data_IF_149863250559
#
_entry.id   IF_149863250559
#
_cell.length_a   1.000
_cell.length_b   1.000
_cell.length_c   1.000
_cell.angle_alpha   90.00
_cell.angle_beta   90.00
_cell.angle_gamma   90.00
#
_symmetry.space_group_name_H-M   'P 1'
#
loop_
_entity.id
_entity.type
_entity.pdbx_description
1 polymer ?
#
# COMPACT_ATOMS: atom_id res chain seq x y z
N UNK A 1 26.36 9.52 -28.95
CA UNK A 1 24.68 8.72 -28.61
C UNK A 1 23.94 9.70 -29.74
N UNK A 2 23.18 9.06 -30.37
CA UNK A 2 22.47 10.30 -31.32
C UNK A 2 21.17 10.61 -30.29
N UNK A 3 20.85 11.53 -30.92
CA UNK A 3 19.28 12.56 -30.23
C UNK A 3 18.12 11.48 -29.83
N UNK A 4 18.35 10.44 -30.67
CA UNK A 4 16.67 9.61 -30.81
C UNK A 4 17.24 8.69 -29.41
N UNK A 5 18.94 8.18 -29.63
CA UNK A 5 19.03 6.99 -28.16
C UNK A 5 18.92 7.86 -26.83
N UNK A 6 19.21 9.05 -26.67
CA UNK A 6 18.96 9.87 -25.46
C UNK A 6 17.19 10.07 -25.23
N UNK A 7 16.33 10.56 -26.15
CA UNK A 7 15.18 10.35 -26.00
C UNK A 7 14.47 9.39 -25.56
N UNK A 8 15.03 7.81 -26.00
CA UNK A 8 14.58 6.79 -25.81
C UNK A 8 15.32 6.61 -24.21
N UNK A 9 16.03 6.74 -23.91
CA UNK A 9 16.82 6.65 -22.58
C UNK A 9 16.00 6.87 -21.55
N UNK A 10 15.78 8.69 -21.99
CA UNK A 10 15.11 9.29 -20.89
C UNK A 10 13.32 8.91 -20.88
N UNK A 11 12.65 8.57 -21.79
CA UNK A 11 11.41 7.66 -21.95
C UNK A 11 11.57 6.25 -21.03
N UNK A 12 12.90 5.68 -21.40
CA UNK A 12 12.99 3.81 -20.10
C UNK A 12 12.88 4.18 -18.75
N UNK A 13 13.57 5.55 -18.37
CA UNK A 13 14.03 5.68 -16.94
C UNK A 13 12.83 6.67 -16.13
N UNK A 14 12.03 6.93 -17.62
CA UNK A 14 10.50 7.52 -16.74
C UNK A 14 9.60 6.45 -16.79
N UNK A 15 9.34 5.31 -17.24
CA UNK A 15 8.65 4.21 -17.09
C UNK A 15 9.35 3.73 -16.11
N UNK A 16 10.17 3.30 -15.66
CA UNK A 16 10.40 2.51 -14.47
C UNK A 16 10.55 3.39 -13.35
N UNK A 17 11.37 4.85 -13.44
CA UNK A 17 10.71 5.43 -11.96
C UNK A 17 9.09 5.81 -11.87
N UNK A 18 8.42 5.72 -12.73
CA UNK A 18 6.59 5.55 -12.58
C UNK A 18 6.34 4.00 -11.93
N UNK A 19 7.21 2.82 -12.64
CA UNK A 19 7.12 1.22 -11.56
C UNK A 19 7.43 1.68 -10.03
N UNK A 20 8.85 2.25 -10.26
CA UNK A 20 9.11 2.08 -8.75
C UNK A 20 7.80 2.80 -7.71
N UNK A 21 7.77 3.76 -8.32
CA UNK A 21 6.32 4.64 -7.38
C UNK A 21 5.51 3.62 -7.13
N UNK A 22 4.86 3.57 -7.99
CA UNK A 22 3.33 2.46 -8.22
C UNK A 22 4.06 1.45 -7.15
N UNK A 23 4.67 0.37 -7.28
CA UNK A 23 5.32 -0.62 -6.22
C UNK A 23 5.20 0.10 -4.81
N UNK A 24 5.89 1.41 -4.41
CA UNK A 24 6.04 1.87 -3.07
C UNK A 24 4.51 2.57 -2.87
N UNK A 25 3.56 2.76 -3.92
CA UNK A 25 2.34 3.20 -3.16
C UNK A 25 1.59 2.57 -2.11
N UNK A 26 1.29 3.43 -0.93
CA UNK A 26 0.64 3.03 0.33
C UNK A 26 -0.03 2.03 0.38
N UNK A 27 -1.09 1.88 -0.05
CA UNK A 27 -2.54 1.06 -0.42
C UNK A 27 -1.80 -0.25 -1.39
N UNK A 28 -1.46 -0.05 -2.41
CA UNK A 28 -0.90 -1.58 -3.01
C UNK A 28 -0.32 -2.32 -2.63
N UNK A 29 0.90 -1.65 -1.67
CA UNK A 29 2.16 -2.26 -0.70
C UNK A 29 0.93 -3.04 0.06
N UNK A 30 -0.20 -2.37 1.01
CA UNK A 30 -0.86 -3.42 2.23
C UNK A 30 -1.16 -4.60 1.68
N UNK A 31 -2.09 -4.03 0.53
CA UNK A 31 -2.54 -5.58 -0.59
C UNK A 31 -1.53 -6.32 -0.88
N UNK A 32 -1.18 -6.00 -1.59
CA UNK A 32 0.84 -6.85 -1.89
C UNK A 32 0.84 -7.63 -0.52
N UNK A 33 1.08 -6.89 0.42
CA UNK A 33 2.09 -8.01 1.54
C UNK A 33 1.05 -8.73 1.88
N UNK A 34 -0.33 -8.69 1.93
CA UNK A 34 -1.71 -9.38 2.43
C UNK A 34 -1.44 -10.54 1.53
N UNK A 35 -1.63 -10.00 0.14
CA UNK A 35 -1.63 -11.20 -0.52
C UNK A 35 -0.04 -12.12 -0.83
N UNK A 36 0.75 -11.76 -0.40
CA UNK A 36 1.94 -12.05 -0.42
C UNK A 36 1.98 -13.21 1.46
N UNK A 37 1.46 -13.19 1.49
CA UNK A 37 1.58 -13.85 3.55
C UNK A 37 -0.27 -13.86 3.47
N UNK A 38 -1.24 -14.90 3.01
CA UNK A 38 -2.20 -15.41 3.19
C UNK A 38 -2.59 -15.83 4.68
N UNK A 39 -1.50 -16.70 5.55
CA UNK A 39 -1.55 -16.70 6.83
C UNK A 39 -1.86 -15.36 7.39
N UNK A 40 -1.54 -14.28 7.36
CA UNK A 40 -1.86 -13.28 7.78
C UNK A 40 -3.12 -12.66 7.48
N UNK A 41 -3.53 -12.52 6.29
CA UNK A 41 -5.03 -12.45 5.96
C UNK A 41 -5.94 -13.35 6.64
N UNK A 42 -5.51 -14.42 6.32
CA UNK A 42 -6.55 -15.42 7.36
C UNK A 42 -6.42 -15.35 8.50
N UNK A 43 -5.53 -15.25 9.30
CA UNK A 43 -5.50 -14.83 10.82
C UNK A 43 -6.48 -13.32 10.93
N UNK A 44 -6.38 -12.32 10.32
CA UNK A 44 -7.13 -11.15 10.53
C UNK A 44 -8.63 -11.43 10.33
N UNK A 45 -8.91 -11.84 8.77
CA UNK A 45 -10.31 -12.35 8.65
C UNK A 45 -10.99 -13.39 9.78
N UNK A 46 -9.69 -14.59 10.30
CA UNK A 46 -10.54 -15.44 11.19
C UNK A 46 -10.82 -14.94 12.55
N UNK A 47 -10.05 -13.71 12.54
CA UNK A 47 -9.97 -13.05 14.01
C UNK A 47 -11.80 -13.45 14.87
N UNK A 48 -11.94 -13.84 15.50
CA UNK A 48 -13.04 -14.24 16.59
C UNK A 48 -13.52 -12.34 17.71
N UNK A 49 -11.96 -12.01 17.94
CA UNK A 49 -12.27 -10.37 18.89
C UNK A 49 -12.67 -9.73 17.75
N UNK A 50 -12.48 -8.18 18.41
CA UNK A 50 -12.27 -7.26 17.11
C UNK A 50 -10.87 -6.66 16.81
N UNK A 51 -11.06 -6.43 15.30
CA UNK A 51 -10.08 -6.02 14.97
C UNK A 51 -9.74 -3.94 14.96
N UNK A 52 -8.22 -3.91 15.33
CA UNK A 52 -8.35 -2.69 15.89
C UNK A 52 -7.00 -2.02 14.85
N UNK A 53 -7.43 -1.22 14.43
CA UNK A 53 -5.99 -0.29 13.22
C UNK A 53 -5.63 0.62 13.88
N UNK A 54 -4.24 0.71 14.04
CA UNK A 54 -3.58 1.89 14.47
C UNK A 54 -2.23 2.02 13.87
N UNK A 55 -1.90 3.26 13.31
CA UNK A 55 -1.11 3.88 12.03
C UNK A 55 -0.45 4.90 12.65
N UNK A 56 1.10 5.47 12.59
CA UNK A 56 1.26 6.63 12.74
C UNK A 56 2.41 6.86 11.15
N UNK A 57 2.52 7.48 11.11
CA UNK A 57 3.49 8.41 9.95
C UNK A 57 2.49 8.94 8.24
N UNK A 58 3.48 9.65 7.79
CA UNK A 58 2.90 10.08 6.14
C UNK A 58 1.74 9.35 5.36
N UNK A 59 2.04 7.97 5.24
CA UNK A 59 1.18 7.31 4.63
C UNK A 59 0.48 6.15 5.42
N UNK A 60 0.18 6.92 6.59
CA UNK A 60 -0.46 5.34 7.13
C UNK A 60 -2.29 5.78 7.19
N UNK A 61 -2.94 6.88 6.59
CA UNK A 61 -4.12 7.43 6.01
C UNK A 61 -4.39 6.33 4.90
N UNK A 62 -3.60 6.32 4.11
CA UNK A 62 -3.62 5.88 3.24
C UNK A 62 -3.45 4.08 2.86
N UNK A 63 -2.58 3.59 4.04
CA UNK A 63 -2.35 2.68 4.24
C UNK A 63 -3.95 1.51 4.99
N UNK A 64 -4.51 2.62 5.99
CA UNK A 64 -5.20 2.17 6.71
C UNK A 64 -6.91 2.03 6.07
N UNK A 65 -6.94 3.05 5.20
CA UNK A 65 -7.49 2.77 4.06
C UNK A 65 -7.59 1.91 3.03
N UNK A 66 -6.91 1.33 2.48
CA UNK A 66 -6.15 -0.55 2.44
C UNK A 66 -6.85 -1.38 2.63
N UNK A 67 -6.81 -1.07 4.17
CA UNK A 67 -7.12 -2.33 5.03
C UNK A 67 -8.73 -2.25 5.50
N UNK A 68 -9.50 -0.95 5.58
CA UNK A 68 -10.53 -0.82 5.79
C UNK A 68 -11.85 -0.95 4.16
N UNK A 69 -11.04 -1.04 3.14
CA UNK A 69 -11.65 -1.46 2.09
C UNK A 69 -11.28 -3.05 1.64
N UNK A 70 -10.06 -3.82 2.44
CA UNK A 70 -9.71 -5.30 2.49
C UNK A 70 -11.11 -6.04 3.23
N UNK A 71 -11.00 -5.58 4.49
CA UNK A 71 -11.77 -5.80 6.00
C UNK A 71 -12.94 -5.41 6.54
N UNK A 72 -13.19 -4.50 6.22
CA UNK A 72 -14.59 -3.17 6.29
C UNK A 72 -14.63 -3.56 7.76
N UNK A 73 -16.10 -4.35 7.78
CA UNK A 73 -17.01 -4.43 8.87
C UNK A 73 -16.21 -5.02 10.14
N UNK A 74 -15.26 -5.83 9.55
CA UNK A 74 -14.46 -6.37 10.84
C UNK A 74 -13.38 -5.68 11.68
N UNK A 75 -12.93 -4.47 10.97
CA UNK A 75 -12.37 -3.23 11.66
C UNK A 75 -12.91 -2.78 12.53
N UNK A 76 -12.70 -3.05 14.01
CA UNK A 76 -14.38 -2.02 15.18
C UNK A 76 -14.15 -0.72 15.30
N UNK A 77 -12.58 -0.50 15.09
CA UNK A 77 -12.27 1.10 15.03
C UNK A 77 -10.72 1.18 14.89
N UNK A 78 -10.22 2.73 15.26
CA UNK A 78 -8.53 2.74 14.77
C UNK A 78 -8.56 4.28 15.33
N UNK A 79 -6.99 4.43 15.26
CA UNK A 79 -6.21 5.64 15.49
C UNK A 79 -5.12 5.78 14.14
N UNK A 80 -5.30 6.94 13.52
CA UNK A 80 -3.95 7.07 12.60
C UNK A 80 -3.84 8.48 12.50
N UNK A 81 -2.16 8.50 13.46
CA UNK A 81 -1.54 9.53 13.34
C UNK A 81 -1.12 10.38 12.30
N UNK A 82 -1.37 11.40 11.38
CA UNK A 82 -0.40 11.58 10.16
C UNK A 82 0.00 13.21 10.81
N UNK A 83 0.47 13.73 9.77
CA UNK A 83 1.17 15.38 9.68
C UNK A 83 0.04 16.13 9.49
N UNK A 84 -0.36 17.35 9.79
CA UNK A 84 -1.21 18.25 8.67
C UNK A 84 -0.15 18.55 7.23
#
# INVERSE_FOLDING_TARGET
MSLADREASHALVRRLFAAALAAAEPGAAVERFLDDHPEVDTAIAGTRGEVWVVGAGKASAAMAEALFQRYGARIAGGLVIVRD
#
